data_IF_573416340003
#
_entry.id   IF_573416340003
#
_cell.length_a   1.000
_cell.length_b   1.000
_cell.length_c   1.000
_cell.angle_alpha   90.00
_cell.angle_beta   90.00
_cell.angle_gamma   90.00
#
_symmetry.space_group_name_H-M   'P 1'
#
loop_
_entity.id
_entity.type
_entity.pdbx_description
1 polymer ?
#
# COMPACT_ATOMS: atom_id res chain seq x y z
N UNK A 1 -2.20 5.76 -5.95
CA UNK A 1 -2.05 4.60 -5.46
C UNK A 1 -0.85 3.97 -4.87
N UNK A 2 -0.05 3.45 -5.44
CA UNK A 2 1.03 2.68 -5.13
C UNK A 2 2.85 3.52 -5.47
N UNK A 3 3.43 3.82 -4.87
CA UNK A 3 4.44 4.19 -5.38
C UNK A 3 5.74 3.40 -4.68
N UNK A 4 7.05 2.64 -5.82
CA UNK A 4 7.87 1.85 -5.45
C UNK A 4 9.50 3.05 -5.47
N UNK A 5 10.11 3.50 -4.63
CA UNK A 5 10.80 4.01 -4.47
C UNK A 5 12.25 3.22 -4.15
N UNK A 6 13.36 3.52 -5.17
CA UNK A 6 14.75 2.33 -4.64
C UNK A 6 15.43 3.18 -3.77
N UNK A 7 15.57 2.23 -2.79
CA UNK A 7 16.92 2.70 -1.87
C UNK A 7 18.00 1.91 -1.51
N UNK A 8 18.25 0.62 -2.21
CA UNK A 8 19.21 0.09 -2.50
C UNK A 8 18.77 -1.08 -3.70
N UNK A 9 20.53 -1.93 -3.82
CA UNK A 9 19.85 -3.03 -4.76
C UNK A 9 18.98 -3.98 -4.53
N UNK A 10 17.77 -3.96 -4.95
CA UNK A 10 16.52 -4.72 -4.97
C UNK A 10 15.58 -4.41 -3.70
N UNK A 11 15.98 -3.10 -3.33
CA UNK A 11 15.19 -3.01 -2.25
C UNK A 11 14.43 -1.57 -2.26
N UNK A 12 13.38 -1.41 -2.11
CA UNK A 12 12.29 -0.21 -1.80
C UNK A 12 11.52 0.28 -0.89
N UNK A 13 11.42 1.74 -1.06
CA UNK A 13 10.48 2.11 0.32
C UNK A 13 9.18 2.39 -0.92
N UNK A 14 8.20 1.57 -0.24
CA UNK A 14 6.92 1.87 -0.82
C UNK A 14 5.94 2.39 -0.21
N UNK A 15 5.32 3.37 -0.70
CA UNK A 15 4.36 4.33 -0.56
C UNK A 15 3.21 4.07 -0.65
N UNK A 16 2.20 4.53 -0.39
CA UNK A 16 0.75 4.20 -0.25
C UNK A 16 -0.09 5.33 -0.10
N UNK A 17 -1.65 5.68 -0.77
CA UNK A 17 -2.54 6.36 -0.43
C UNK A 17 -2.70 7.61 -1.00
N UNK A 18 -1.55 7.50 -1.98
CA UNK A 18 -1.89 9.07 -2.99
C UNK A 18 -2.84 8.39 -4.16
N UNK A 19 -3.53 9.73 -4.89
CA UNK A 19 -4.56 9.26 -5.52
C UNK A 19 -4.08 9.29 -7.36
N UNK A 20 -4.90 9.17 -8.11
CA UNK A 20 -5.12 8.77 -9.41
C UNK A 20 -4.98 10.16 -10.27
N UNK A 21 -5.49 11.36 -10.13
CA UNK A 21 -5.36 12.84 -10.19
C UNK A 21 -4.32 13.34 -9.69
N UNK A 22 -3.36 12.66 -8.99
CA UNK A 22 -1.89 13.10 -8.39
C UNK A 22 -1.81 14.51 -7.48
N UNK A 23 -3.32 14.76 -6.86
CA UNK A 23 -3.05 15.63 -6.02
C UNK A 23 -3.34 15.45 -4.44
N UNK A 24 -2.96 14.37 -3.89
CA UNK A 24 -2.37 13.62 -2.73
C UNK A 24 -1.31 12.89 -2.43
N UNK A 25 -0.27 13.48 -1.91
CA UNK A 25 0.89 12.33 -1.69
C UNK A 25 1.10 11.74 -0.97
N UNK A 26 1.09 10.32 -1.41
CA UNK A 26 1.13 8.70 -0.37
C UNK A 26 2.36 8.74 0.56
N UNK A 27 1.51 7.87 2.28
CA UNK A 27 2.79 8.23 3.11
C UNK A 27 3.70 6.94 2.65
N UNK A 28 4.84 6.49 3.66
CA UNK A 28 5.53 5.25 4.27
C UNK A 28 4.80 4.58 4.38
N UNK A 29 4.20 3.49 3.61
CA UNK A 29 3.81 2.11 4.14
C UNK A 29 4.63 1.12 4.76
N UNK A 30 5.79 0.86 3.86
CA UNK A 30 6.97 0.21 4.03
C UNK A 30 8.29 0.33 3.79
N UNK A 31 9.44 0.30 5.04
CA UNK A 31 10.93 0.81 3.81
C UNK A 31 11.58 -0.70 3.77
N UNK A 32 12.63 -0.20 3.11
CA UNK A 32 13.72 -1.20 2.38
C UNK A 32 12.77 -2.75 2.32
N UNK A 33 11.78 -2.55 1.65
CA UNK A 33 11.04 -4.12 1.07
C UNK A 33 11.98 -4.64 -0.26
N UNK A 34 12.23 -6.34 0.25
CA UNK A 34 13.00 -6.63 -0.96
C UNK A 34 12.20 -6.81 -1.79
N UNK A 35 12.35 -6.90 -3.43
CA UNK A 35 11.53 -6.85 -4.83
C UNK A 35 10.76 -8.09 -4.73
N UNK A 36 11.35 -9.20 -4.13
CA UNK A 36 10.64 -10.51 -4.00
C UNK A 36 9.65 -10.45 -3.15
N UNK A 37 9.29 -9.70 -1.89
CA UNK A 37 8.53 -9.39 -0.89
C UNK A 37 7.55 -8.41 -1.45
N UNK A 38 7.29 -7.77 -2.21
CA UNK A 38 6.91 -6.53 -3.09
C UNK A 38 5.23 -6.76 -3.39
N UNK A 39 5.08 -7.58 -3.88
CA UNK A 39 3.93 -8.53 -4.12
C UNK A 39 3.07 -9.61 -3.23
N UNK A 40 4.12 -10.33 -2.02
CA UNK A 40 3.39 -10.60 -1.25
C UNK A 40 2.95 -10.05 -0.01
N UNK A 41 3.42 -8.41 0.21
CA UNK A 41 3.42 -7.26 1.07
C UNK A 41 1.51 -6.64 0.75
N UNK A 42 1.57 -6.18 -0.58
CA UNK A 42 0.62 -5.86 -1.50
C UNK A 42 -0.81 -6.81 -1.31
N UNK A 43 -0.29 -8.45 -1.49
CA UNK A 43 -1.37 -9.06 -1.79
C UNK A 43 -3.02 -9.18 -0.63
N UNK A 44 -2.07 -9.06 0.76
CA UNK A 44 -3.30 -8.67 2.21
C UNK A 44 -4.17 -7.73 1.62
N UNK A 45 -2.92 -6.09 1.29
CA UNK A 45 -3.74 -5.14 1.24
C UNK A 45 -5.17 -4.94 0.11
N UNK A 46 -4.73 -5.80 -1.52
CA UNK A 46 -5.47 -6.07 -2.02
C UNK A 46 -6.44 -6.41 -1.44
N UNK A 47 -6.60 -8.10 -1.00
CA UNK A 47 -7.87 -8.52 -0.59
C UNK A 47 -8.58 -7.77 0.23
N UNK A 48 -8.19 -6.65 1.29
CA UNK A 48 -8.96 -5.93 2.17
C UNK A 48 -9.47 -4.98 1.06
N UNK A 49 -8.53 -4.57 0.05
CA UNK A 49 -9.32 -3.48 -0.86
C UNK A 49 -10.43 -4.06 -1.03
N UNK A 50 -10.72 -5.28 -2.06
CA UNK A 50 -11.52 -6.10 -2.80
C UNK A 50 -12.19 -6.40 -1.07
N UNK A 51 -12.83 -6.50 -0.44
CA UNK A 51 -13.59 -6.83 0.60
C UNK A 51 -14.33 -5.56 1.20
N UNK A 52 -13.41 -4.37 1.36
CA UNK A 52 -14.14 -3.48 1.91
C UNK A 52 -13.76 -2.30 1.38
N UNK A 53 -13.70 -2.35 -0.12
CA UNK A 53 -14.02 -0.60 -0.37
C UNK A 53 -15.43 -0.20 -0.82
N UNK A 54 -15.58 1.17 -0.42
CA UNK A 54 -16.54 1.58 -1.23
C UNK A 54 -17.45 1.99 -2.51
N UNK A 55 -18.70 1.86 -2.38
CA UNK A 55 -18.58 2.73 -4.40
C UNK A 55 -17.57 1.75 -5.06
N UNK A 56 -16.94 3.31 -5.41
CA UNK A 56 -16.29 3.40 -6.92
C UNK A 56 -14.95 3.76 -6.47
N UNK A 57 -14.59 3.76 -4.97
CA UNK A 57 -13.41 4.10 -4.94
C UNK A 57 -12.73 3.18 -5.32
N UNK A 58 -11.16 4.19 -5.48
CA UNK A 58 -10.01 4.06 -5.78
C UNK A 58 -8.95 3.25 -4.82
N UNK A 59 -8.12 2.67 -5.27
CA UNK A 59 -7.48 1.83 -4.20
C UNK A 59 -6.39 3.01 -3.69
N UNK A 60 -5.91 4.15 -3.82
CA UNK A 60 -5.73 4.89 -2.95
C UNK A 60 -6.38 5.97 -2.08
N UNK A 61 -7.44 6.01 -2.36
CA UNK A 61 -8.51 6.36 -1.66
C UNK A 61 -9.13 5.37 -0.48
N UNK A 62 -8.74 4.72 -1.08
CA UNK A 62 -9.52 3.31 0.24
C UNK A 62 -8.08 3.45 1.10
N UNK A 63 -6.36 3.30 0.85
CA UNK A 63 -5.70 3.78 1.65
C UNK A 63 -5.69 4.65 2.60
N UNK A 64 -5.81 5.57 2.40
CA UNK A 64 -6.07 6.62 2.59
C UNK A 64 -6.99 7.00 3.80
N UNK A 65 -8.02 6.28 3.32
CA UNK A 65 -9.33 6.39 4.02
C UNK A 65 -8.84 5.08 5.38
N UNK A 66 -8.29 4.05 5.08
CA UNK A 66 -8.35 3.16 6.56
C UNK A 66 -6.83 3.59 6.96
N UNK A 67 -5.65 4.12 6.50
CA UNK A 67 -4.56 4.70 6.95
C UNK A 67 -3.39 4.07 7.45
N UNK A 68 -2.62 4.47 7.60
CA UNK A 68 -1.40 3.33 8.09
C UNK A 68 -1.35 2.22 8.85
N UNK A 69 -1.99 2.30 10.10
CA UNK A 69 -2.46 1.61 11.02
C UNK A 69 -3.06 0.14 11.02
N UNK A 70 -4.46 0.62 10.28
CA UNK A 70 -5.22 -0.48 10.16
C UNK A 70 -4.61 -1.51 9.22
N UNK A 71 -3.98 -0.53 7.60
CA UNK A 71 -3.10 -1.65 6.46
C UNK A 71 -1.89 -2.57 7.59
N UNK A 72 -1.79 -1.59 8.11
CA UNK A 72 -0.24 -2.64 8.55
C UNK A 72 -0.77 -4.01 9.56
N UNK A 73 -2.03 -3.67 9.80
CA UNK A 73 -2.30 -4.67 10.93
C UNK A 73 -2.75 -6.65 10.09
N UNK A 74 -3.20 -5.73 8.37
CA UNK A 74 -3.57 -6.55 7.70
C UNK A 74 -2.53 -7.35 6.82
N UNK A 75 -1.22 -6.76 6.96
CA UNK A 75 0.06 -7.48 6.46
C UNK A 75 0.51 -8.61 7.56
N UNK A 76 0.37 -8.13 9.13
CA UNK A 76 1.09 -8.79 9.93
C UNK A 76 0.04 -9.99 10.18
N UNK A 77 -1.53 -9.67 10.10
CA UNK A 77 -2.29 -11.08 10.46
C UNK A 77 -1.85 -12.16 8.98
N UNK A 78 -1.64 -11.49 8.14
CA UNK A 78 -1.43 -12.92 7.03
C UNK A 78 -0.42 -13.71 6.86
N UNK A 79 0.76 -13.48 7.83
CA UNK A 79 1.97 -14.26 7.81
C UNK A 79 1.85 -15.29 9.80
#
# INVERSE_FOLDING_TARGET
DIGLVGKAVNKYTMFLGGNAEGTRLGFIFQDMVKFEDVAPTLSPIFAYFKAEREGKESFGDFCNRKGLEDLTEKVTAAA
#
